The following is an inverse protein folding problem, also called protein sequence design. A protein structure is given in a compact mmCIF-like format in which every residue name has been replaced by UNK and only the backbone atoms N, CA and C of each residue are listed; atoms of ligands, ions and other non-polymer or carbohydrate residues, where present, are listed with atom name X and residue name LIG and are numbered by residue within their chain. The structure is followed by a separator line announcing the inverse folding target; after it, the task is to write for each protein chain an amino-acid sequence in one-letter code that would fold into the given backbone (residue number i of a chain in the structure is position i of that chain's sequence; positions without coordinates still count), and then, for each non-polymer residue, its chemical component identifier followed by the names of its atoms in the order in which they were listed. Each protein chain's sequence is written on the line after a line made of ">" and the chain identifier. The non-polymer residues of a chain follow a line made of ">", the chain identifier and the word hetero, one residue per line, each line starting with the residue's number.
data_IF_700898984495
#
_entry.id   IF_700898984495
#
_cell.length_a   1.000
_cell.length_b   1.000
_cell.length_c   1.000
_cell.angle_alpha   90.00
_cell.angle_beta   90.00
_cell.angle_gamma   90.00
#
_symmetry.space_group_name_H-M   'P 1'
#
loop_
_entity.id
_entity.type
_entity.pdbx_description
1 polymer ?
#
# COMPACT_ATOMS: atom_id res chain seq x y z
N UNK A 1 17.59 24.67 20.53
CA UNK A 1 16.22 23.85 20.85
C UNK A 1 15.46 22.89 20.06
N UNK A 2 15.05 22.17 19.78
CA UNK A 2 14.70 20.83 18.67
C UNK A 2 13.17 21.01 18.33
N UNK A 3 12.83 21.46 17.03
CA UNK A 3 11.32 21.09 17.08
C UNK A 3 11.03 20.35 16.65
N UNK A 4 9.68 19.71 16.31
CA UNK A 4 8.44 18.86 15.66
C UNK A 4 7.74 20.18 14.82
N UNK A 5 8.46 19.61 13.31
CA UNK A 5 7.58 20.77 12.05
C UNK A 5 6.46 20.36 10.98
N UNK A 6 6.56 18.61 11.52
CA UNK A 6 5.88 18.01 10.66
C UNK A 6 5.47 16.82 11.20
N UNK A 7 4.27 16.07 11.67
CA UNK A 7 3.65 14.60 11.65
C UNK A 7 2.44 14.24 10.58
N UNK A 8 2.66 13.02 9.90
CA UNK A 8 2.29 12.45 8.63
C UNK A 8 2.59 10.59 9.19
N UNK A 9 1.92 10.30 7.90
CA UNK A 9 1.60 8.75 7.84
C UNK A 9 1.00 8.56 6.32
N UNK A 10 1.44 7.13 6.53
CA UNK A 10 0.78 6.57 5.32
C UNK A 10 1.17 4.94 5.04
N UNK A 11 0.37 3.90 4.50
CA UNK A 11 0.58 2.58 4.71
C UNK A 11 2.45 2.85 3.97
N UNK A 12 2.63 1.00 5.19
CA UNK A 12 4.15 0.40 3.86
C UNK A 12 3.79 -0.38 3.41
N UNK A 13 2.51 -0.90 3.21
CA UNK A 13 1.92 -1.78 1.93
C UNK A 13 3.03 -1.94 1.07
N UNK A 14 3.41 -3.31 0.30
CA UNK A 14 4.24 -3.40 -0.56
C UNK A 14 3.33 -2.99 -1.98
N UNK A 15 2.03 -2.79 -2.32
CA UNK A 15 1.63 -2.46 -3.45
C UNK A 15 1.71 -0.78 -3.75
N UNK A 16 2.31 -0.63 -2.70
CA UNK A 16 2.70 0.92 -2.87
C UNK A 16 4.10 1.25 -3.61
N UNK A 17 4.78 0.07 -4.03
CA UNK A 17 6.45 0.57 -4.39
C UNK A 17 6.45 -0.84 -5.60
N UNK A 18 5.04 -1.97 -5.01
CA UNK A 18 5.30 -2.92 -6.54
C UNK A 18 4.03 -2.37 -7.68
N UNK A 19 4.74 -2.02 -9.16
CA UNK A 19 3.51 -1.78 -9.94
C UNK A 19 2.56 -2.54 -10.16
N UNK A 20 1.04 -2.23 -10.81
CA UNK A 20 0.20 -3.26 -10.28
C UNK A 20 -0.10 -4.68 -11.26
N UNK A 21 0.99 -3.86 -12.35
CA UNK A 21 1.37 -5.52 -13.76
C UNK A 21 2.26 -6.22 -12.18
N UNK A 22 2.43 -6.02 -11.39
CA UNK A 22 3.08 -7.35 -10.60
C UNK A 22 2.33 -7.83 -9.16
N UNK A 23 1.38 -7.35 -9.02
CA UNK A 23 0.21 -7.57 -8.33
C UNK A 23 0.08 -8.99 -7.47
N UNK A 24 0.04 -9.81 -9.17
CA UNK A 24 -0.16 -11.00 -8.69
C UNK A 24 0.69 -12.26 -8.54
N UNK A 25 1.85 -11.36 -8.07
CA UNK A 25 3.14 -12.17 -7.14
C UNK A 25 2.76 -12.09 -5.81
N UNK A 26 1.79 -11.48 -5.39
CA UNK A 26 1.17 -11.56 -3.71
C UNK A 26 0.30 -12.19 -3.76
N UNK A 27 -0.64 -12.13 -4.86
CA UNK A 27 -1.30 -13.48 -5.01
C UNK A 27 -0.81 -15.18 -4.63
N UNK A 28 0.76 -15.39 -5.88
CA UNK A 28 1.21 -16.55 -5.41
C UNK A 28 1.80 -16.39 -4.03
N UNK A 29 2.12 -15.96 -3.92
CA UNK A 29 2.87 -15.68 -2.30
C UNK A 29 1.82 -16.15 -1.23
N UNK A 30 0.62 -15.88 -1.35
CA UNK A 30 -0.07 -16.02 0.00
C UNK A 30 -1.18 -17.37 -0.85
N UNK A 31 -1.24 -17.93 -1.74
CA UNK A 31 -1.40 -19.01 -1.93
C UNK A 31 -0.56 -19.98 -1.75
N UNK A 32 0.94 -19.57 -1.18
CA UNK A 32 2.07 -20.82 -1.33
C UNK A 32 2.83 -20.41 -0.07
N UNK A 33 1.70 -19.35 1.19
CA UNK A 33 2.37 -19.47 2.55
C UNK A 33 1.56 -20.73 3.35
N UNK A 34 2.21 -21.56 3.66
CA UNK A 34 1.74 -22.24 4.84
C UNK A 34 0.93 -21.77 6.01
N UNK A 35 0.91 -20.34 6.23
CA UNK A 35 0.43 -19.92 7.24
C UNK A 35 -1.38 -19.66 7.02
N UNK A 36 -1.36 -19.71 5.65
CA UNK A 36 -2.68 -19.13 5.16
C UNK A 36 -3.35 -20.62 4.58
N UNK A 37 -4.93 -20.68 5.31
CA UNK A 37 -5.46 -21.91 4.27
C UNK A 37 -6.42 -20.77 3.45
N UNK A 38 -5.75 -20.76 2.33
CA UNK A 38 -6.31 -20.16 0.75
C UNK A 38 -7.28 -20.74 0.25
N UNK A 39 -7.64 -21.97 0.41
CA UNK A 39 -8.66 -22.77 -0.11
C UNK A 39 -9.87 -22.28 0.39
N UNK A 40 -9.97 -22.20 1.60
CA UNK A 40 -10.56 -21.58 3.10
C UNK A 40 -11.34 -20.59 2.78
N UNK A 41 -10.46 -19.63 2.64
CA UNK A 41 -10.62 -18.26 2.05
C UNK A 41 -11.32 -17.91 0.85
N UNK A 42 -11.25 -19.13 -0.50
CA UNK A 42 -11.84 -18.65 -1.58
C UNK A 42 -13.40 -19.27 -1.33
N UNK A 43 -13.80 -19.92 -0.08
CA UNK A 43 -15.45 -20.32 0.07
C UNK A 43 -15.90 -19.32 0.91
N UNK A 44 -15.18 -18.31 1.35
CA UNK A 44 -16.43 -17.54 1.88
C UNK A 44 -16.24 -16.24 1.24
N UNK A 45 -15.46 -16.06 0.06
CA UNK A 45 -15.08 -15.00 -0.83
C UNK A 45 -16.57 -14.19 -1.07
N UNK A 46 -16.52 -12.76 -0.75
CA UNK A 46 -17.63 -11.93 -1.24
C UNK A 46 -17.74 -12.27 -2.86
N UNK A 47 -19.15 -11.98 -3.61
CA UNK A 47 -19.61 -12.33 -4.73
C UNK A 47 -18.61 -11.38 -5.51
N UNK A 48 -19.03 -10.29 -5.13
CA UNK A 48 -18.26 -8.59 -5.76
C UNK A 48 -16.77 -8.53 -5.67
N UNK A 49 -16.11 -9.45 -5.10
CA UNK A 49 -14.71 -9.34 -5.21
C UNK A 49 -13.67 -9.02 -6.19
N UNK A 50 -14.51 -10.36 -7.11
CA UNK A 50 -14.06 -10.25 -8.66
C UNK A 50 -14.25 -9.30 -9.00
N UNK A 51 -15.05 -8.36 -9.01
CA UNK A 51 -14.87 -7.06 -9.80
C UNK A 51 -14.14 -5.94 -9.39
N UNK A 52 -13.91 -6.14 -7.77
CA UNK A 52 -13.17 -5.51 -7.43
C UNK A 52 -11.47 -5.46 -7.33
N UNK A 53 -11.25 -6.89 -8.00
CA UNK A 53 -9.86 -7.15 -8.44
C UNK A 53 -9.20 -7.82 -9.89
N UNK A 54 -9.80 -6.68 -10.03
CA UNK A 54 -9.77 -7.07 -11.90
C UNK A 54 -7.92 -5.93 -11.74
N UNK A 55 -7.23 -5.63 -13.44
CA UNK A 55 -6.10 -5.43 -13.47
C UNK A 55 -6.44 -3.35 -14.13
N UNK A 56 -7.75 -3.80 -14.25
CA UNK A 56 -7.89 -2.07 -14.41
C UNK A 56 -8.45 -1.05 -12.99
N UNK A 57 -9.00 -1.85 -11.45
CA UNK A 57 -9.20 -1.41 -10.53
C UNK A 57 -7.62 -1.14 -9.93
N UNK A 58 -6.77 -2.29 -9.93
CA UNK A 58 -5.32 -2.33 -9.50
C UNK A 58 -4.51 -0.89 -9.91
N UNK A 59 -4.72 -0.78 -11.33
CA UNK A 59 -4.87 0.52 -12.00
C UNK A 59 -5.02 1.75 -10.85
N UNK A 60 -6.15 1.72 -11.09
CA UNK A 60 -7.06 3.19 -10.53
C UNK A 60 -6.67 3.28 -9.50
N UNK A 61 -6.54 2.19 -8.46
CA UNK A 61 -6.16 2.18 -6.73
C UNK A 61 -4.75 2.96 -6.86
N UNK A 62 -3.74 2.45 -7.53
CA UNK A 62 -2.19 2.48 -7.68
C UNK A 62 -2.11 4.01 -7.70
N UNK A 63 -2.74 4.82 -8.66
CA UNK A 63 -2.71 5.58 -9.26
C UNK A 63 -3.57 7.02 -8.57
N UNK A 64 -4.40 6.53 -7.82
CA UNK A 64 -5.03 7.28 -6.74
C UNK A 64 -4.18 7.07 -5.14
N UNK A 65 -3.58 6.32 -5.06
CA UNK A 65 -2.59 6.01 -3.82
C UNK A 65 -0.99 6.65 -4.09
N UNK A 66 -0.72 6.97 -5.70
CA UNK A 66 0.59 8.09 -6.00
C UNK A 66 -0.16 9.26 -5.64
N UNK A 67 -1.11 9.92 -6.22
CA UNK A 67 -1.69 11.35 -5.94
C UNK A 67 -1.80 11.56 -4.43
N UNK A 68 -2.24 10.82 -3.54
CA UNK A 68 -2.44 11.32 -2.19
C UNK A 68 -0.65 11.10 -1.71
N UNK A 69 0.33 9.62 -2.21
CA UNK A 69 1.52 10.29 -1.75
C UNK A 69 2.02 11.49 -2.06
N UNK A 70 2.10 12.02 -3.66
CA UNK A 70 2.30 13.55 -4.23
C UNK A 70 1.74 14.69 -3.37
N UNK A 71 0.97 14.47 -3.01
CA UNK A 71 0.38 14.95 -1.54
C UNK A 71 1.50 15.38 -0.29
N UNK A 72 1.32 14.12 -0.14
CA UNK A 72 2.19 13.74 1.34
C UNK A 72 3.68 14.46 1.05
N UNK A 73 3.88 14.29 -0.16
CA UNK A 73 5.44 14.51 -0.65
C UNK A 73 5.36 16.08 -0.56
N UNK A 74 4.57 17.04 -0.76
CA UNK A 74 4.66 18.37 -1.02
C UNK A 74 4.64 18.87 0.09
N UNK A 75 4.17 18.41 1.02
CA UNK A 75 3.73 18.75 2.71
C UNK A 75 5.32 18.25 3.18
N UNK A 76 5.88 17.11 2.64
CA UNK A 76 7.44 17.00 3.51
C UNK A 76 8.35 18.32 3.22
N UNK A 77 8.52 18.53 1.66
CA UNK A 77 9.38 19.19 0.96
C UNK A 77 9.21 20.84 1.23
N UNK A 78 7.81 21.21 1.87
CA UNK A 78 7.40 22.39 2.63
C UNK A 78 7.71 22.86 3.96
N UNK A 79 7.75 21.55 4.70
CA UNK A 79 8.36 21.64 6.03
C UNK A 79 10.09 21.99 6.27
N UNK A 80 10.31 21.34 5.24
CA UNK A 80 12.03 21.16 5.03
C UNK A 80 12.77 20.84 6.71
N UNK A 81 12.40 19.58 6.92
CA UNK A 81 13.52 19.22 8.14
C UNK A 81 14.57 18.91 7.97
N UNK A 82 15.09 19.24 9.47
CA UNK A 82 16.88 18.52 9.18
C UNK A 82 16.88 17.24 9.30
N UNK A 83 16.06 16.31 9.99
CA UNK A 83 15.71 15.03 9.78
C UNK A 83 14.48 14.05 9.79
N UNK A 84 14.51 13.05 9.29
CA UNK A 84 13.26 12.53 9.22
C UNK A 84 13.72 11.44 10.57
N UNK A 85 11.77 11.17 11.19
CA UNK A 85 12.17 9.91 12.21
C UNK A 85 10.91 9.04 11.65
N UNK A 86 11.56 7.80 11.16
CA UNK A 86 10.29 6.66 10.30
C UNK A 86 9.89 6.04 11.79
N UNK A 87 8.75 5.77 12.02
CA UNK A 87 8.14 4.66 12.65
C UNK A 87 7.21 3.59 11.63
N UNK A 88 8.02 2.41 11.92
CA UNK A 88 7.56 1.26 11.10
C UNK A 88 7.44 -0.24 11.75
N UNK A 89 7.04 -1.23 11.47
CA UNK A 89 7.23 -2.60 11.81
C UNK A 89 8.28 -2.75 10.53
N UNK A 90 9.25 -4.06 10.70
CA UNK A 90 10.40 -4.64 10.28
C UNK A 90 9.21 -6.06 9.16
#
# INVERSE_FOLDING_TARGET
>A
MAQVVLGMGTSHGPQLNIPPSQWHLLTEKDQTDPRIDYQALLRVVPRDLTEENTSEKWQERFDACHVALRHLEGKLRAAKPDAIVVIGDD
#
